data_IF_644126826519
#
_entry.id   IF_644126826519
#
_cell.length_a   1.000
_cell.length_b   1.000
_cell.length_c   1.000
_cell.angle_alpha   90.00
_cell.angle_beta   90.00
_cell.angle_gamma   90.00
#
_symmetry.space_group_name_H-M   'P 1'
#
loop_
_entity.id
_entity.type
_entity.pdbx_description
1 polymer ?
#
# COMPACT_ATOMS: atom_id res chain seq x y z
N UNK A 1 -0.49 20.85 -37.25
CA UNK A 1 0.80 21.06 -36.11
C UNK A 1 0.15 20.16 -35.01
N UNK A 2 0.35 18.57 -34.80
CA UNK A 2 -0.69 17.89 -33.82
C UNK A 2 0.90 18.28 -32.36
N UNK A 3 0.07 18.84 -31.78
CA UNK A 3 0.61 19.45 -30.26
C UNK A 3 0.21 17.99 -29.45
N UNK A 4 1.38 17.32 -29.07
CA UNK A 4 1.34 16.17 -27.90
C UNK A 4 1.90 16.63 -26.78
N UNK A 5 0.02 16.69 -25.54
CA UNK A 5 0.88 17.54 -24.32
C UNK A 5 1.24 16.09 -23.85
N UNK A 6 2.66 15.37 -23.51
CA UNK A 6 3.08 14.85 -22.46
C UNK A 6 2.20 15.39 -21.33
N UNK A 7 1.20 14.72 -20.16
CA UNK A 7 1.02 15.11 -18.75
C UNK A 7 2.11 14.31 -17.64
N UNK A 8 3.09 14.76 -17.07
CA UNK A 8 3.81 14.23 -16.47
C UNK A 8 3.30 14.59 -14.97
N UNK A 9 2.70 13.57 -14.74
CA UNK A 9 1.89 12.77 -13.70
C UNK A 9 2.58 12.67 -12.76
N UNK A 10 3.37 13.26 -11.15
CA UNK A 10 4.09 12.59 -10.05
C UNK A 10 3.17 11.69 -9.53
N UNK A 11 3.72 10.63 -9.53
CA UNK A 11 3.84 9.60 -8.04
C UNK A 11 4.75 9.41 -7.17
N UNK A 12 4.54 9.45 -6.36
CA UNK A 12 5.81 9.58 -5.76
C UNK A 12 5.13 8.69 -4.34
N UNK A 13 4.98 7.42 -4.02
CA UNK A 13 4.66 6.74 -2.63
C UNK A 13 5.06 5.16 -2.72
N UNK A 14 6.14 4.85 -2.62
CA UNK A 14 7.03 4.04 -1.98
C UNK A 14 7.75 3.78 -1.54
N UNK A 15 7.57 3.25 0.40
CA UNK A 15 7.87 3.26 1.67
C UNK A 15 7.51 1.68 1.73
N UNK A 16 8.46 1.21 2.01
CA UNK A 16 8.24 -0.05 3.25
C UNK A 16 8.60 -1.41 2.71
N UNK A 17 9.85 -1.63 2.39
CA UNK A 17 10.52 -2.99 2.60
C UNK A 17 11.57 -2.92 3.63
N UNK A 18 10.76 -3.38 5.07
CA UNK A 18 11.71 -3.86 6.03
C UNK A 18 12.72 -5.25 6.06
N UNK A 19 13.61 -5.27 5.80
CA UNK A 19 14.71 -6.40 6.78
C UNK A 19 14.10 -7.03 7.84
N UNK A 20 14.03 -7.70 8.22
CA UNK A 20 14.05 -8.56 9.32
C UNK A 20 15.06 -8.49 10.02
N UNK A 21 15.37 -8.05 11.67
CA UNK A 21 16.68 -8.61 12.30
C UNK A 21 16.52 -10.20 12.60
N UNK A 22 17.58 -10.60 12.37
CA UNK A 22 18.22 -11.84 13.04
C UNK A 22 18.32 -11.51 14.87
N UNK A 23 17.02 -12.02 15.76
CA UNK A 23 17.94 -11.73 16.93
C UNK A 23 18.22 -12.72 17.32
N UNK A 24 19.72 -12.47 18.00
CA UNK A 24 20.33 -13.63 18.61
C UNK A 24 20.37 -13.74 20.03
N UNK A 25 19.84 -14.81 20.12
CA UNK A 25 19.57 -14.79 21.85
C UNK A 25 20.80 -14.81 22.41
N UNK A 26 20.78 -13.92 23.66
CA UNK A 26 21.73 -13.92 24.82
C UNK A 26 21.08 -14.30 26.25
N UNK A 27 21.04 -15.77 26.52
CA UNK A 27 21.34 -16.59 27.03
C UNK A 27 21.75 -16.05 28.86
N UNK A 28 21.02 -14.82 29.53
CA UNK A 28 21.66 -15.60 31.14
C UNK A 28 20.20 -14.64 32.31
N UNK A 29 20.17 -15.19 33.54
CA UNK A 29 19.18 -15.20 34.48
C UNK A 29 18.84 -13.88 34.96
N UNK A 30 18.55 -13.50 36.08
CA UNK A 30 17.91 -14.62 37.50
C UNK A 30 16.79 -13.81 37.58
N UNK A 31 15.72 -14.70 38.45
CA UNK A 31 14.52 -14.27 39.07
C UNK A 31 14.09 -12.64 39.44
N UNK A 32 12.66 -12.41 38.81
CA UNK A 32 11.71 -11.46 39.39
C UNK A 32 10.45 -12.09 38.81
N UNK A 33 9.23 -11.87 40.47
CA UNK A 33 8.17 -12.09 40.52
C UNK A 33 7.30 -11.03 39.82
N UNK A 34 6.51 -11.14 38.91
CA UNK A 34 5.63 -10.42 38.02
C UNK A 34 5.26 -10.76 36.85
N UNK A 35 5.81 -12.02 36.09
CA UNK A 35 5.55 -12.67 34.55
C UNK A 35 4.39 -13.17 34.69
N UNK A 36 4.17 -12.07 33.78
CA UNK A 36 2.84 -11.94 32.69
C UNK A 36 2.97 -13.86 32.06
N UNK A 37 2.27 -14.24 31.77
CA UNK A 37 2.61 -15.43 31.38
C UNK A 37 2.78 -15.15 29.50
N UNK A 38 4.25 -15.20 29.06
CA UNK A 38 4.51 -15.33 27.69
C UNK A 38 4.09 -15.81 27.22
N UNK A 39 2.96 -15.26 26.10
CA UNK A 39 2.05 -16.16 24.91
C UNK A 39 2.92 -17.14 24.78
N UNK A 40 3.17 -18.34 24.54
CA UNK A 40 3.83 -19.08 23.87
C UNK A 40 4.32 -18.67 22.64
N UNK A 41 5.38 -18.42 21.93
CA UNK A 41 6.17 -18.41 20.43
C UNK A 41 6.02 -19.47 19.94
N UNK A 42 4.77 -20.04 19.69
CA UNK A 42 4.61 -21.49 18.47
C UNK A 42 5.44 -20.86 17.47
N UNK A 43 6.22 -21.68 17.30
CA UNK A 43 7.08 -21.92 15.69
C UNK A 43 5.99 -21.22 14.41
N UNK A 44 5.02 -21.69 14.43
CA UNK A 44 3.95 -20.67 13.66
C UNK A 44 3.81 -19.21 13.58
N UNK A 45 4.72 -18.17 13.93
CA UNK A 45 4.78 -16.88 13.81
C UNK A 45 4.49 -16.33 13.00
N UNK A 46 5.21 -16.62 12.10
CA UNK A 46 5.56 -15.85 10.75
C UNK A 46 5.12 -15.97 9.79
N UNK A 47 3.55 -16.39 9.51
CA UNK A 47 3.13 -16.78 8.56
C UNK A 47 1.95 -15.66 7.90
N UNK A 48 2.26 -14.70 8.99
CA UNK A 48 1.41 -13.22 8.76
C UNK A 48 1.79 -12.45 7.28
N UNK A 49 2.55 -13.17 6.11
CA UNK A 49 2.96 -13.13 5.03
C UNK A 49 1.62 -12.97 3.74
N UNK A 50 0.55 -13.00 4.67
CA UNK A 50 -0.46 -13.26 3.49
C UNK A 50 -1.07 -12.70 2.59
N UNK A 51 0.00 -10.89 2.24
CA UNK A 51 -0.92 -10.01 1.47
C UNK A 51 -0.30 -9.86 0.13
N UNK A 52 1.14 -10.90 -0.32
CA UNK A 52 1.92 -10.77 -1.37
C UNK A 52 1.24 -11.62 -2.71
N UNK A 53 0.15 -12.48 -2.73
CA UNK A 53 -0.02 -13.34 -3.32
C UNK A 53 -0.73 -13.10 -4.53
N UNK A 54 -1.30 -11.55 -4.75
CA UNK A 54 -2.17 -11.33 -5.96
C UNK A 54 -1.25 -10.17 -6.11
N UNK A 55 -0.42 -9.87 -6.29
CA UNK A 55 0.50 -8.81 -7.20
C UNK A 55 1.33 -8.75 -8.76
N UNK A 56 1.28 -10.42 -8.87
CA UNK A 56 2.34 -10.54 -9.79
C UNK A 56 1.40 -10.42 -11.61
N UNK A 57 2.13 -10.82 -12.55
CA UNK A 57 1.06 -11.44 -14.21
C UNK A 57 0.21 -11.92 -14.16
N UNK A 58 -0.39 -13.04 -13.21
CA UNK A 58 -0.89 -13.52 -13.27
C UNK A 58 -2.98 -13.12 -12.65
N UNK A 59 -2.12 -11.91 -11.59
CA UNK A 59 -3.52 -11.75 -11.14
C UNK A 59 -3.65 -10.35 -11.65
N UNK A 60 -2.73 -9.34 -12.20
CA UNK A 60 -3.31 -8.68 -13.39
C UNK A 60 -4.27 -9.74 -14.56
N UNK A 61 -3.75 -10.70 -14.88
CA UNK A 61 -4.14 -11.19 -16.41
C UNK A 61 -5.58 -11.72 -16.06
N UNK A 62 -5.76 -11.93 -14.98
CA UNK A 62 -7.45 -12.46 -14.52
C UNK A 62 -8.02 -11.39 -14.12
N UNK A 63 -7.60 -10.00 -13.80
CA UNK A 63 -8.52 -8.74 -14.01
C UNK A 63 -8.89 -8.01 -15.08
N UNK A 64 -7.96 -8.06 -16.04
CA UNK A 64 -7.97 -7.50 -17.63
C UNK A 64 -9.06 -8.98 -17.89
N UNK A 65 -8.78 -10.23 -17.93
CA UNK A 65 -9.94 -11.28 -18.59
C UNK A 65 -11.24 -10.91 -17.78
N UNK A 66 -11.06 -10.50 -16.86
CA UNK A 66 -12.52 -10.77 -15.85
C UNK A 66 -13.29 -9.21 -17.00
N UNK A 67 -12.66 -8.50 -16.89
CA UNK A 67 -13.47 -7.05 -17.58
C UNK A 67 -13.35 -7.01 -18.86
N UNK A 68 -12.49 -7.26 -19.79
CA UNK A 68 -12.41 -7.48 -21.12
C UNK A 68 -13.03 -9.06 -21.89
N UNK A 69 -13.22 -9.83 -21.17
CA UNK A 69 -13.20 -11.11 -21.63
C UNK A 69 -12.21 -11.74 -22.75
N UNK A 70 -11.57 -11.45 -22.43
CA UNK A 70 -10.66 -11.92 -23.59
C UNK A 70 -10.20 -13.20 -24.05
N UNK A 71 -10.21 -13.74 -25.59
CA UNK A 71 -9.76 -14.96 -25.60
C UNK A 71 -8.40 -15.67 -25.42
N UNK A 72 -8.34 -17.32 -25.27
CA UNK A 72 -7.66 -17.50 -25.11
C UNK A 72 -5.77 -17.35 -25.76
N UNK A 73 -5.80 -16.87 -27.24
CA UNK A 73 -5.27 -16.31 -27.97
C UNK A 73 -4.57 -15.08 -27.42
N UNK A 74 -5.39 -14.20 -27.14
CA UNK A 74 -5.10 -12.82 -26.53
C UNK A 74 -4.57 -13.05 -24.71
N UNK A 75 -5.49 -13.95 -23.99
CA UNK A 75 -4.84 -14.30 -22.78
C UNK A 75 -3.20 -14.71 -22.90
N UNK A 76 -2.91 -15.63 -23.63
CA UNK A 76 -1.26 -15.96 -23.57
C UNK A 76 -0.67 -14.95 -23.90
N UNK A 77 -0.99 -14.24 -25.00
CA UNK A 77 -0.06 -13.48 -25.73
C UNK A 77 0.05 -12.07 -24.69
N UNK A 78 -0.80 -11.52 -24.03
CA UNK A 78 -0.94 -10.50 -23.11
C UNK A 78 -0.30 -11.03 -21.30
N UNK A 79 -0.55 -12.56 -21.45
CA UNK A 79 0.41 -13.32 -20.23
C UNK A 79 1.76 -12.99 -20.42
N UNK A 80 2.19 -13.06 -21.82
CA UNK A 80 3.35 -13.09 -21.96
C UNK A 80 4.18 -11.74 -21.69
N UNK A 81 3.54 -10.80 -22.32
CA UNK A 81 3.92 -9.35 -22.14
C UNK A 81 3.77 -8.89 -20.39
N UNK A 82 2.84 -9.31 -19.82
CA UNK A 82 2.72 -8.91 -18.25
C UNK A 82 4.02 -9.68 -17.77
N UNK A 83 4.52 -10.64 -18.32
CA UNK A 83 5.85 -11.31 -17.39
C UNK A 83 7.19 -10.92 -17.65
N UNK A 84 6.78 -10.51 -19.36
CA UNK A 84 8.13 -9.89 -19.61
C UNK A 84 8.17 -8.31 -18.98
N UNK A 85 6.92 -7.43 -18.69
CA UNK A 85 7.28 -6.75 -18.20
C UNK A 85 7.36 -6.94 -16.48
N UNK A 86 7.32 -7.28 -15.72
CA UNK A 86 7.82 -8.57 -14.60
C UNK A 86 9.08 -8.27 -14.22
N UNK A 87 9.84 -9.07 -15.48
CA UNK A 87 10.73 -9.44 -15.47
C UNK A 87 11.77 -7.86 -15.60
N UNK A 88 11.46 -6.92 -16.18
CA UNK A 88 12.05 -5.25 -16.49
C UNK A 88 11.92 -4.79 -15.51
N UNK A 89 10.80 -4.88 -14.87
CA UNK A 89 10.55 -3.68 -13.50
C UNK A 89 11.12 -4.36 -12.46
N UNK A 90 11.78 -5.80 -12.41
CA UNK A 90 12.19 -6.54 -11.42
C UNK A 90 14.35 -5.93 -11.67
N UNK A 91 14.41 -6.05 -13.11
CA UNK A 91 15.79 -5.59 -13.68
C UNK A 91 16.29 -4.12 -13.16
N UNK A 92 15.02 -3.77 -13.69
CA UNK A 92 15.03 -2.18 -13.25
C UNK A 92 15.65 -1.63 -11.66
N UNK A 93 14.64 -2.16 -10.74
CA UNK A 93 14.52 -2.27 -9.60
C UNK A 93 16.19 -2.90 -8.43
N UNK A 94 16.90 -3.75 -9.17
CA UNK A 94 17.88 -4.48 -9.04
C UNK A 94 19.02 -3.83 -8.71
N UNK A 95 19.23 -3.29 -10.57
CA UNK A 95 19.90 -1.96 -10.41
C UNK A 95 20.48 -0.95 -9.87
N UNK A 96 18.94 -0.45 -9.01
CA UNK A 96 18.74 0.26 -7.87
C UNK A 96 18.73 -0.15 -6.84
N UNK A 97 19.06 -1.04 -6.06
CA UNK A 97 19.07 -1.75 -5.07
C UNK A 97 19.74 -0.94 -4.03
N UNK A 98 20.08 -0.62 -2.46
CA UNK A 98 21.06 0.11 -1.81
C UNK A 98 22.04 -0.38 -1.91
N UNK A 99 23.03 -0.40 -1.60
CA UNK A 99 24.86 -0.21 -1.48
C UNK A 99 25.42 -0.63 -0.63
N UNK A 100 26.39 -1.31 -0.24
CA UNK A 100 26.53 -2.09 1.28
C UNK A 100 26.53 -1.10 1.98
N UNK A 101 27.27 0.30 1.52
CA UNK A 101 27.50 1.44 2.07
C UNK A 101 26.53 2.51 2.42
N UNK A 102 25.31 2.66 2.16
CA UNK A 102 23.89 3.14 2.36
C UNK A 102 23.46 2.01 3.11
N UNK A 103 23.31 1.03 2.92
CA UNK A 103 22.93 -0.02 4.46
C UNK A 103 23.20 0.17 5.84
N UNK A 104 25.11 -0.08 5.52
CA UNK A 104 26.09 0.61 6.81
C UNK A 104 25.26 1.74 7.44
N UNK A 105 25.37 2.95 6.28
CA UNK A 105 25.19 4.68 7.04
C UNK A 105 23.70 4.18 7.65
N UNK A 106 22.23 3.85 6.91
CA UNK A 106 21.14 3.50 7.81
C UNK A 106 21.15 2.53 8.89
N UNK A 107 22.06 1.71 8.81
CA UNK A 107 22.42 0.94 10.07
C UNK A 107 23.04 2.05 11.83
N UNK A 108 24.32 2.44 11.15
CA UNK A 108 24.59 3.62 12.43
C UNK A 108 23.75 4.52 12.57
N UNK A 109 23.09 5.14 11.46
CA UNK A 109 22.03 6.46 11.77
C UNK A 109 20.53 5.55 13.19
N UNK A 110 20.43 4.45 12.54
CA UNK A 110 19.60 3.79 13.72
C UNK A 110 20.11 3.47 15.63
N UNK A 111 21.51 3.04 15.14
CA UNK A 111 21.67 2.92 16.50
C UNK A 111 22.20 4.04 16.98
N UNK A 112 22.69 4.71 16.26
CA UNK A 112 22.78 6.57 17.21
C UNK A 112 21.53 6.82 17.63
N UNK A 113 20.44 6.86 16.77
CA UNK A 113 19.15 7.23 17.26
C UNK A 113 18.70 6.63 18.88
N UNK A 114 18.75 4.85 18.51
CA UNK A 114 18.82 4.21 19.85
C UNK A 114 19.17 4.92 20.85
N UNK A 115 20.73 5.11 20.94
CA UNK A 115 21.34 5.59 22.29
C UNK A 115 20.86 7.33 22.19
N UNK A 116 20.49 7.53 21.24
CA UNK A 116 20.15 8.64 22.21
C UNK A 116 18.90 8.83 22.68
N UNK A 117 18.30 8.02 22.18
CA UNK A 117 16.58 7.69 23.18
C UNK A 117 17.23 7.09 24.58
N UNK A 118 18.45 6.40 24.35
CA UNK A 118 18.56 5.89 25.68
C UNK A 118 18.86 7.14 27.13
N UNK A 119 19.88 7.87 26.00
CA UNK A 119 20.76 8.86 27.14
C UNK A 119 19.56 10.18 26.87
N UNK A 120 18.56 9.99 26.05
CA UNK A 120 17.26 10.87 26.47
C UNK A 120 18.08 12.69 25.71
N UNK A 121 19.31 12.26 24.92
CA UNK A 121 19.85 12.97 23.86
C UNK A 121 18.43 13.79 22.79
N UNK A 122 18.29 14.82 23.23
CA UNK A 122 17.55 15.43 22.38
C UNK A 122 18.34 15.72 20.89
N UNK A 123 19.54 16.58 21.32
CA UNK A 123 19.74 17.12 19.99
C UNK A 123 20.61 15.74 19.22
N UNK A 124 20.98 15.17 20.00
CA UNK A 124 21.71 13.90 18.89
C UNK A 124 20.39 13.00 17.96
N UNK A 125 19.02 12.96 18.96
CA UNK A 125 17.77 12.77 18.02
C UNK A 125 17.79 13.90 16.77
N UNK A 126 17.73 14.96 16.99
CA UNK A 126 17.57 15.41 16.24
C UNK A 126 18.47 15.65 14.66
N UNK A 127 19.82 15.58 15.31
CA UNK A 127 20.76 15.15 14.22
C UNK A 127 20.70 13.81 13.75
N UNK A 128 20.40 12.85 13.74
CA UNK A 128 19.65 11.33 13.37
C UNK A 128 18.55 11.38 12.54
N UNK A 129 17.63 12.55 12.83
CA UNK A 129 16.70 12.69 11.82
C UNK A 129 17.07 13.31 10.71
N UNK A 130 17.62 14.80 10.60
CA UNK A 130 18.10 14.83 9.66
C UNK A 130 19.30 14.36 8.70
N UNK A 131 20.19 13.37 9.22
CA UNK A 131 20.71 12.56 8.51
C UNK A 131 19.70 11.22 7.85
N UNK A 132 18.70 11.04 8.33
CA UNK A 132 17.83 10.09 8.29
C UNK A 132 17.29 11.18 7.08
N UNK A 133 16.95 12.22 6.68
CA UNK A 133 16.36 12.88 5.88
C UNK A 133 17.14 13.05 4.79
N UNK A 134 18.39 13.22 4.46
CA UNK A 134 19.08 13.42 3.65
C UNK A 134 19.32 11.98 3.03
N UNK A 135 19.99 11.38 3.60
CA UNK A 135 19.80 10.06 2.76
C UNK A 135 18.93 9.71 2.33
N UNK A 136 17.54 9.67 2.55
CA UNK A 136 16.42 9.61 2.08
C UNK A 136 16.12 10.59 0.47
N UNK A 137 16.42 11.51 0.63
CA UNK A 137 16.55 12.29 -0.74
C UNK A 137 17.55 12.49 -1.33
N UNK A 138 18.65 11.67 -1.11
CA UNK A 138 19.61 11.38 -2.07
C UNK A 138 19.56 10.09 -2.67
N UNK A 139 18.91 9.21 -1.59
CA UNK A 139 18.63 8.09 -2.59
C UNK A 139 16.95 8.17 -2.98
N UNK A 140 15.85 8.77 -3.07
CA UNK A 140 14.87 9.36 -4.03
C UNK A 140 15.49 10.37 -5.31
N UNK A 141 16.74 10.64 -5.21
CA UNK A 141 17.63 11.81 -6.77
C UNK A 141 18.09 10.25 -7.02
N UNK A 142 18.76 9.42 -6.75
CA UNK A 142 19.33 8.30 -7.30
C UNK A 142 18.25 7.57 -7.80
N UNK A 143 16.75 6.96 -7.06
CA UNK A 143 15.76 6.64 -7.71
C UNK A 143 14.88 7.30 -8.90
N UNK A 144 15.44 8.64 -9.59
CA UNK A 144 14.77 9.44 -10.81
C UNK A 144 14.64 8.31 -11.91
N UNK A 145 15.79 8.33 -12.08
CA UNK A 145 16.16 7.84 -13.12
C UNK A 145 15.41 6.41 -13.48
N UNK A 146 15.55 5.48 -12.03
CA UNK A 146 14.81 3.97 -12.51
C UNK A 146 13.38 4.29 -12.43
N UNK A 147 12.32 5.63 -12.16
CA UNK A 147 11.18 5.44 -11.76
C UNK A 147 10.84 5.86 -13.23
N UNK A 148 11.08 6.81 -13.73
CA UNK A 148 10.95 7.29 -15.35
C UNK A 148 11.15 5.90 -16.33
N UNK A 149 12.37 5.35 -15.82
CA UNK A 149 12.86 4.05 -17.04
C UNK A 149 11.01 2.47 -16.14
N UNK A 150 10.38 2.93 -15.22
CA UNK A 150 9.25 2.14 -14.43
C UNK A 150 8.37 2.60 -15.59
N UNK A 151 8.11 3.89 -15.18
CA UNK A 151 6.72 4.41 -16.18
C UNK A 151 6.74 4.43 -17.62
N UNK A 152 7.84 4.24 -18.36
CA UNK A 152 8.35 3.99 -19.50
C UNK A 152 7.93 2.68 -19.98
N UNK A 153 8.34 1.89 -19.51
CA UNK A 153 8.06 0.41 -19.52
C UNK A 153 6.57 0.23 -19.15
N UNK A 154 5.58 0.62 -18.07
CA UNK A 154 4.43 0.72 -17.90
C UNK A 154 3.66 1.09 -19.21
N UNK A 155 4.10 2.19 -20.12
CA UNK A 155 3.86 3.05 -21.31
C UNK A 155 3.62 2.28 -22.44
N UNK A 156 4.94 1.57 -22.38
CA UNK A 156 4.87 0.74 -23.17
C UNK A 156 4.24 -0.67 -22.92
N UNK A 157 4.10 -0.93 -22.09
CA UNK A 157 3.23 -2.73 -21.76
C UNK A 157 1.69 -1.96 -21.76
N UNK A 158 1.25 -0.96 -22.06
CA UNK A 158 -0.18 -0.31 -22.23
C UNK A 158 -0.11 -0.78 -23.54
N UNK A 159 0.37 0.56 -24.59
CA UNK A 159 0.46 0.15 -25.84
C UNK A 159 0.26 -1.23 -26.72
N UNK A 160 1.45 -2.48 -26.25
CA UNK A 160 1.56 -3.51 -26.49
C UNK A 160 0.41 -4.26 -26.19
N UNK A 161 -0.42 -3.88 -25.29
CA UNK A 161 -1.55 -4.53 -24.89
C UNK A 161 -2.81 -4.28 -25.97
N UNK A 162 -2.80 -2.80 -26.26
CA UNK A 162 -3.78 -2.63 -26.97
C UNK A 162 -3.91 -2.77 -28.37
N UNK A 163 -2.48 -2.98 -28.83
CA UNK A 163 -2.37 -3.67 -30.00
C UNK A 163 -3.02 -4.80 -30.58
N UNK A 164 -2.86 -5.82 -28.90
CA UNK A 164 -3.49 -7.38 -29.37
C UNK A 164 -5.04 -6.95 -28.88
N UNK A 165 -5.80 -6.18 -28.68
CA UNK A 165 -7.27 -5.97 -28.19
C UNK A 165 -7.78 -5.85 -29.40
N UNK A 166 -9.07 -6.45 -29.23
CA UNK A 166 -9.82 -5.44 -30.87
C UNK A 166 -10.43 -4.29 -29.85
N UNK A 167 -11.22 -3.90 -31.50
CA UNK A 167 -11.53 -2.57 -31.02
C UNK A 167 -12.93 -1.93 -29.78
N UNK A 168 -13.49 -3.01 -30.19
CA UNK A 168 -14.50 -3.07 -28.84
C UNK A 168 -13.97 -2.88 -27.15
N UNK A 169 -13.00 -4.43 -27.02
CA UNK A 169 -12.06 -4.43 -26.10
C UNK A 169 -11.35 -2.99 -25.87
N UNK A 170 -10.81 -2.05 -27.16
CA UNK A 170 -9.66 -1.16 -26.47
C UNK A 170 -10.35 0.06 -25.64
N UNK A 171 -11.90 0.45 -25.98
CA UNK A 171 -12.83 1.66 -25.55
C UNK A 171 -12.76 1.02 -23.69
N UNK A 172 -12.49 0.04 -23.28
CA UNK A 172 -12.98 -0.35 -21.83
C UNK A 172 -11.39 -0.44 -21.14
N UNK A 173 -10.54 -0.67 -22.06
CA UNK A 173 -9.48 -1.20 -21.84
C UNK A 173 -8.62 0.15 -20.61
N UNK A 174 -8.79 1.18 -21.10
CA UNK A 174 -8.24 2.07 -20.58
C UNK A 174 -8.73 2.36 -18.93
N UNK A 175 -10.00 2.42 -18.94
CA UNK A 175 -10.75 2.51 -17.48
C UNK A 175 -10.25 1.47 -16.87
N UNK A 176 -10.15 0.02 -17.41
CA UNK A 176 -9.40 -1.33 -16.48
C UNK A 176 -8.30 -0.92 -16.22
N UNK A 177 -7.23 -0.57 -17.23
CA UNK A 177 -6.04 -0.50 -16.82
C UNK A 177 -5.87 0.69 -16.14
N UNK A 178 -6.35 1.88 -15.66
CA UNK A 178 -6.40 2.72 -14.92
C UNK A 178 -6.86 2.36 -13.21
N UNK A 179 -7.75 1.27 -13.42
CA UNK A 179 -8.21 0.45 -12.09
C UNK A 179 -6.85 -0.15 -11.92
N UNK A 180 -6.35 -1.45 -13.01
CA UNK A 180 -5.52 -2.72 -12.62
C UNK A 180 -4.32 -1.76 -11.55
N UNK A 181 -3.90 -0.62 -12.32
CA UNK A 181 -2.64 -0.24 -12.63
C UNK A 181 -2.76 0.83 -11.05
N UNK A 182 -3.99 1.98 -10.82
CA UNK A 182 -3.44 2.37 -9.73
C UNK A 182 -3.96 2.08 -8.37
N UNK A 183 -4.66 1.22 -8.84
CA UNK A 183 -4.96 0.39 -7.35
C UNK A 183 -3.54 -0.37 -6.54
N UNK A 184 -2.79 -0.54 -7.39
CA UNK A 184 -1.63 -0.61 -6.23
C UNK A 184 -1.02 0.81 -5.55
N UNK A 185 -1.47 1.81 -5.23
CA UNK A 185 -1.30 2.36 -4.12
C UNK A 185 -3.13 2.81 -3.56
N UNK A 186 -4.15 2.83 -3.92
CA UNK A 186 -5.06 3.32 -3.22
C UNK A 186 -5.72 2.09 -2.35
N UNK A 187 -5.31 1.40 -1.62
CA UNK A 187 -6.26 0.20 -0.95
C UNK A 187 -6.15 0.89 0.02
N UNK A 188 -7.74 1.22 0.75
CA UNK A 188 -7.93 2.23 1.43
C UNK A 188 -8.18 3.51 1.23
N UNK A 189 -7.76 4.69 0.44
CA UNK A 189 -8.52 5.79 -0.39
C UNK A 189 -10.15 5.91 0.07
N UNK A 190 -10.56 6.98 1.34
CA UNK A 190 -12.17 7.14 1.64
C UNK A 190 -12.51 7.17 0.43
N UNK A 191 -14.17 7.33 0.19
CA UNK A 191 -15.00 7.42 -0.85
C UNK A 191 -14.87 8.95 -1.21
N UNK A 192 -14.82 9.70 -0.42
CA UNK A 192 -14.30 11.18 -0.17
C UNK A 192 -12.62 11.22 -0.25
N UNK A 193 -12.05 10.91 -0.62
CA UNK A 193 -10.55 11.23 -1.05
C UNK A 193 -10.17 12.72 -1.81
N UNK A 194 -9.81 13.92 -0.55
CA UNK A 194 -9.97 15.07 -1.15
C UNK A 194 -8.82 15.15 -2.54
N UNK A 195 -7.62 14.35 -2.16
CA UNK A 195 -7.10 14.38 -3.66
C UNK A 195 -7.68 13.54 -4.87
N UNK A 196 -8.54 12.60 -4.97
CA UNK A 196 -9.08 12.15 -6.01
C UNK A 196 -10.45 13.01 -5.97
N UNK A 197 -10.91 13.53 -5.24
CA UNK A 197 -11.94 14.73 -5.54
C UNK A 197 -11.45 15.69 -7.02
N UNK A 198 -10.31 16.80 -6.13
CA UNK A 198 -9.59 17.90 -6.77
C UNK A 198 -9.05 17.12 -8.27
N UNK A 199 -8.45 15.70 -8.84
CA UNK A 199 -8.04 15.24 -9.71
C UNK A 199 -9.27 14.96 -10.46
N UNK A 200 -10.69 14.53 -9.90
CA UNK A 200 -11.85 14.25 -10.83
C UNK A 200 -12.38 15.63 -11.62
N UNK A 201 -12.40 16.85 -10.60
CA UNK A 201 -12.97 18.20 -10.66
C UNK A 201 -12.21 18.42 -11.91
N UNK A 202 -10.80 18.61 -11.71
CA UNK A 202 -9.77 19.45 -12.85
C UNK A 202 -10.15 18.42 -14.45
N UNK A 203 -10.62 17.51 -14.48
CA UNK A 203 -10.91 17.13 -15.64
C UNK A 203 -12.85 17.18 -16.15
N UNK A 204 -13.53 17.84 -15.39
CA UNK A 204 -14.65 18.38 -15.75
C UNK A 204 -14.45 19.17 -16.58
N UNK A 205 -15.25 19.35 -17.84
CA UNK A 205 -14.89 20.03 -19.21
C UNK A 205 -15.81 21.27 -18.67
N UNK A 206 -15.52 22.51 -19.55
CA UNK A 206 -16.75 23.77 -19.25
C UNK A 206 -16.90 23.90 -17.67
N UNK A 207 -15.99 23.98 -17.19
CA UNK A 207 -16.10 24.83 -15.74
C UNK A 207 -15.55 26.30 -16.24
N UNK A 208 -16.90 27.52 -15.27
CA UNK A 208 -16.44 28.76 -16.08
C UNK A 208 -14.87 29.22 -14.95
N UNK A 209 -14.43 29.96 -15.02
CA UNK A 209 -13.13 30.70 -14.51
C UNK A 209 -13.79 31.15 -12.96
N UNK A 210 -15.21 31.93 -12.50
CA UNK A 210 -15.58 31.12 -11.30
C UNK A 210 -15.75 30.33 -10.87
N UNK A 211 -16.25 28.78 -10.88
CA UNK A 211 -16.05 27.54 -10.26
C UNK A 211 -14.64 27.30 -10.28
N UNK A 212 -13.69 27.60 -10.98
CA UNK A 212 -12.53 26.91 -10.93
C UNK A 212 -11.90 28.17 -9.44
N UNK A 213 -11.74 28.76 -9.69
CA UNK A 213 -11.36 29.77 -8.41
C UNK A 213 -12.21 29.46 -6.99
N UNK A 214 -13.43 29.21 -7.21
CA UNK A 214 -14.23 28.48 -6.26
C UNK A 214 -13.94 27.53 -5.39
N UNK A 215 -13.96 26.17 -6.42
CA UNK A 215 -13.20 25.25 -6.22
C UNK A 215 -11.70 25.30 -5.70
N UNK A 216 -10.90 25.80 -5.98
CA UNK A 216 -9.73 25.88 -5.88
C UNK A 216 -9.23 26.88 -4.03
N UNK A 217 -10.75 27.41 -4.05
CA UNK A 217 -10.80 28.19 -2.95
C UNK A 217 -11.15 27.03 -1.49
N UNK A 218 -12.30 26.29 -2.09
CA UNK A 218 -12.81 25.08 -0.93
C UNK A 218 -11.60 24.39 -0.46
N UNK A 219 -10.34 23.86 -1.26
CA UNK A 219 -9.49 23.21 -1.33
C UNK A 219 -8.22 23.82 -0.67
N UNK A 220 -8.21 24.80 -0.94
CA UNK A 220 -7.25 25.71 0.41
C UNK A 220 -7.58 25.47 1.62
N UNK A 221 -8.67 26.56 1.83
CA UNK A 221 -9.45 25.97 3.02
C UNK A 221 -9.80 25.11 3.69
N UNK A 222 -9.97 23.94 2.73
CA UNK A 222 -10.05 22.59 3.66
C UNK A 222 -8.57 22.00 3.59
N UNK A 223 -7.39 22.25 3.16
CA UNK A 223 -5.97 21.98 3.65
C UNK A 223 -5.58 22.65 5.07
N UNK A 224 -6.19 24.15 4.75
CA UNK A 224 -5.52 24.94 5.82
C UNK A 224 -6.13 24.30 7.12
N UNK A 225 -7.50 24.18 7.10
CA UNK A 225 -7.99 23.12 8.50
C UNK A 225 -7.96 22.37 8.98
N UNK A 226 -7.51 20.71 7.81
CA UNK A 226 -6.73 19.79 8.29
C UNK A 226 -5.48 19.80 8.37
N UNK A 227 -4.55 21.04 8.13
CA UNK A 227 -3.03 21.32 9.05
C UNK A 227 -3.51 21.87 10.48
N UNK A 228 -4.51 22.61 10.18
CA UNK A 228 -4.72 23.53 11.84
C UNK A 228 -5.24 21.95 12.89
N UNK A 229 -5.75 21.31 12.36
CA UNK A 229 -6.58 20.46 13.06
C UNK A 229 -5.42 19.15 13.26
N UNK A 230 -4.61 19.09 12.66
CA UNK A 230 -3.41 17.98 12.94
C UNK A 230 -2.69 18.56 13.88
N UNK A 231 -2.21 20.23 14.30
CA UNK A 231 -1.46 20.92 14.76
C UNK A 231 -2.47 21.02 16.21
N UNK A 232 -3.42 21.02 16.57
CA UNK A 232 -4.17 21.16 17.86
C UNK A 232 -4.11 19.82 18.39
N UNK A 233 -3.99 18.65 17.61
CA UNK A 233 -4.19 17.37 18.07
C UNK A 233 -3.76 17.07 19.43
N UNK A 234 -4.18 16.86 20.46
CA UNK A 234 -3.22 16.74 21.53
C UNK A 234 -2.42 15.14 21.55
N UNK A 235 -0.78 16.06 21.88
CA UNK A 235 -0.01 15.06 21.44
C UNK A 235 -0.25 13.67 22.59
N UNK A 236 -0.06 12.67 21.66
CA UNK A 236 -0.63 11.47 21.63
C UNK A 236 0.53 10.87 23.02
N UNK A 237 -0.32 10.94 24.37
CA UNK A 237 0.17 9.99 25.45
C UNK A 237 1.91 9.40 25.59
N UNK A 238 2.50 9.84 25.69
CA UNK A 238 4.02 8.91 25.65
C UNK A 238 3.41 7.14 25.66
N UNK A 239 3.97 6.34 24.91
CA UNK A 239 4.04 4.97 24.86
C UNK A 239 4.45 4.71 26.64
N UNK A 240 4.10 4.54 28.04
CA UNK A 240 4.64 4.36 29.13
C UNK A 240 4.08 4.66 30.23
N UNK A 241 2.89 5.55 30.47
CA UNK A 241 2.37 5.74 31.28
C UNK A 241 0.86 5.51 31.44
N UNK A 242 1.31 4.13 32.19
CA UNK A 242 -0.42 3.54 33.47
C UNK A 242 -1.51 3.51 32.70
N UNK A 243 -2.01 3.92 31.43
CA UNK A 243 -3.54 3.80 30.68
C UNK A 243 -3.49 2.50 30.06
N UNK A 244 -4.14 1.73 30.15
CA UNK A 244 -5.17 0.41 30.01
C UNK A 244 -4.96 0.64 28.49
N UNK A 245 -4.20 -0.63 28.26
CA UNK A 245 -3.98 -0.79 26.49
C UNK A 245 -4.58 -1.09 25.39
N UNK A 246 -6.02 -1.07 25.73
CA UNK A 246 -7.47 -1.06 24.92
C UNK A 246 -7.98 -0.45 24.37
N UNK A 247 -7.64 0.89 24.41
CA UNK A 247 -8.22 1.99 23.62
C UNK A 247 -7.61 2.76 22.34
N UNK A 248 -6.39 2.08 21.72
CA UNK A 248 -5.90 2.86 21.04
C UNK A 248 -6.30 2.85 19.53
N UNK A 249 -7.37 1.07 19.28
CA UNK A 249 -8.28 1.18 18.18
C UNK A 249 -9.49 2.24 18.36
N UNK A 250 -10.09 2.37 19.48
CA UNK A 250 -11.23 3.62 19.15
C UNK A 250 -10.34 4.75 18.97
N UNK A 251 -9.82 5.50 19.39
CA UNK A 251 -8.61 6.48 19.16
C UNK A 251 -9.13 6.59 17.45
N UNK A 252 -8.09 5.54 16.58
CA UNK A 252 -8.25 5.91 15.33
C UNK A 252 -9.50 5.83 14.66
N UNK A 253 -10.06 5.17 14.81
CA UNK A 253 -11.42 4.98 14.51
C UNK A 253 -12.26 6.28 14.71
N UNK A 254 -12.42 6.71 15.92
CA UNK A 254 -13.10 8.14 15.93
C UNK A 254 -11.97 9.24 15.20
N UNK A 255 -11.26 9.46 14.55
CA UNK A 255 -10.18 9.94 13.80
C UNK A 255 -10.30 10.16 12.81
N UNK A 256 -10.43 8.98 11.81
CA UNK A 256 -11.20 8.40 10.83
C UNK A 256 -12.39 8.85 10.62
N UNK A 257 -13.14 8.78 11.29
CA UNK A 257 -14.68 9.36 10.89
C UNK A 257 -14.81 10.73 10.69
N UNK A 258 -14.22 11.81 11.81
CA UNK A 258 -13.95 13.13 11.68
C UNK A 258 -13.01 13.51 10.58
N UNK A 259 -11.89 12.92 10.01
CA UNK A 259 -11.41 12.90 8.72
C UNK A 259 -12.00 12.54 7.58
N UNK A 260 -13.21 11.70 7.35
CA UNK A 260 -14.15 11.29 6.74
C UNK A 260 -15.38 12.38 6.68
N UNK A 261 -15.35 13.08 7.53
CA UNK A 261 -16.84 13.78 7.97
C UNK A 261 -16.65 15.64 7.19
N UNK A 262 -14.93 15.49 7.51
CA UNK A 262 -14.37 16.83 7.04
C UNK A 262 -14.23 16.71 5.63
N UNK A 263 -13.80 15.78 4.75
CA UNK A 263 -13.61 15.49 3.54
C UNK A 263 -14.74 14.83 2.85
N UNK A 264 -15.90 14.62 3.46
CA UNK A 264 -17.43 14.68 2.43
C UNK A 264 -18.00 16.01 3.03
N UNK A 265 -17.79 16.84 4.01
CA UNK A 265 -18.07 18.31 3.95
C UNK A 265 -17.46 18.79 2.45
N UNK A 266 -16.37 18.71 2.31
CA UNK A 266 -15.48 19.57 0.97
C UNK A 266 -16.24 18.70 -0.25
N UNK A 267 -16.09 17.08 -0.13
CA UNK A 267 -17.15 16.74 -1.65
C UNK A 267 -18.28 17.37 -1.76
N UNK A 268 -19.42 17.68 -0.95
CA UNK A 268 -20.50 18.44 -0.66
C UNK A 268 -20.61 19.71 -1.43
N UNK A 269 -19.34 20.64 -0.78
CA UNK A 269 -19.60 21.80 -1.04
C UNK A 269 -18.60 22.27 -2.23
N UNK A 270 -18.14 21.01 -2.86
CA UNK A 270 -17.80 21.32 -4.26
C UNK A 270 -18.61 20.98 -5.11
N UNK A 271 -19.49 20.03 -4.89
CA UNK A 271 -20.86 19.79 -6.10
C UNK A 271 -21.79 21.01 -5.76
N UNK A 272 -21.96 21.43 -4.75
CA UNK A 272 -22.91 23.06 -4.92
C UNK A 272 -22.31 23.83 -5.75
N UNK A 273 -21.03 23.98 -5.97
CA UNK A 273 -20.53 25.01 -6.68
C UNK A 273 -20.91 24.77 -8.24
N UNK A 274 -21.32 23.53 -8.63
CA UNK A 274 -21.16 23.00 -10.01
C UNK A 274 -22.36 22.97 -10.20
N UNK A 275 -22.75 22.90 -11.61
CA UNK A 275 -24.10 22.38 -12.04
C UNK A 275 -24.20 21.04 -12.01
N UNK A 276 -25.27 20.85 -12.32
CA UNK A 276 -26.02 19.59 -12.40
C UNK A 276 -25.92 18.78 -13.29
N UNK A 277 -25.44 18.88 -14.70
CA UNK A 277 -24.68 17.99 -15.59
C UNK A 277 -22.92 17.82 -15.13
N UNK A 278 -22.59 18.86 -14.26
CA UNK A 278 -21.12 18.80 -13.72
C UNK A 278 -20.83 17.78 -12.47
N UNK A 279 -22.03 17.97 -11.49
CA UNK A 279 -21.91 17.04 -10.80
C UNK A 279 -22.55 15.45 -10.98
N UNK A 280 -23.16 15.24 -12.09
CA UNK A 280 -23.74 13.99 -11.95
C UNK A 280 -22.32 12.99 -12.92
N UNK A 281 -21.43 14.07 -13.81
CA UNK A 281 -20.21 13.70 -13.86
C UNK A 281 -18.93 13.44 -13.37
N UNK A 282 -18.78 14.24 -11.88
CA UNK A 282 -17.97 14.03 -11.09
C UNK A 282 -18.30 13.05 -10.20
N UNK A 283 -19.60 12.67 -9.91
CA UNK A 283 -20.04 11.43 -9.23
C UNK A 283 -20.00 10.32 -9.93
N UNK A 284 -19.63 10.19 -11.15
CA UNK A 284 -19.41 8.96 -11.61
C UNK A 284 -18.33 8.50 -11.52
N UNK A 285 -17.25 9.72 -11.94
CA UNK A 285 -16.06 9.81 -11.93
C UNK A 285 -15.61 9.19 -10.63
N UNK A 286 -15.96 9.72 -9.75
CA UNK A 286 -15.57 9.20 -7.76
C UNK A 286 -15.77 7.92 -7.66
N UNK A 287 -17.01 7.63 -7.98
CA UNK A 287 -17.64 6.60 -7.98
C UNK A 287 -16.83 5.18 -8.32
N UNK A 288 -16.25 5.71 -10.02
CA UNK A 288 -15.14 4.67 -10.62
C UNK A 288 -13.98 4.58 -10.29
N UNK A 289 -13.66 5.85 -9.99
CA UNK A 289 -12.16 6.44 -9.52
C UNK A 289 -11.67 5.38 -7.59
N UNK A 290 -13.08 5.71 -6.99
CA UNK A 290 -12.91 5.22 -6.00
C UNK A 290 -13.05 3.89 -5.63
N UNK A 291 -13.00 2.87 -6.65
CA UNK A 291 -12.63 1.24 -6.89
C UNK A 291 -13.66 0.81 -5.40
N UNK A 292 -14.97 1.09 -5.33
CA UNK A 292 -16.34 0.26 -4.92
C UNK A 292 -16.43 -0.69 -5.35
N UNK A 293 -15.62 -1.54 -4.86
CA UNK A 293 -15.43 -2.78 -5.10
C UNK A 293 -16.63 -3.72 -4.86
N UNK A 294 -17.48 -3.68 -6.26
CA UNK A 294 -18.93 -4.07 -5.97
C UNK A 294 -18.63 -5.41 -5.07
N UNK A 295 -19.97 -5.79 -4.65
CA UNK A 295 -20.10 -6.19 -2.79
C UNK A 295 -19.71 -7.70 -3.18
N UNK A 296 -19.25 -8.17 -4.17
CA UNK A 296 -19.12 -9.27 -4.43
C UNK A 296 -18.16 -10.56 -3.85
N UNK A 297 -17.32 -9.96 -3.26
CA UNK A 297 -16.36 -10.45 -2.46
C UNK A 297 -16.70 -11.14 -0.76
N UNK A 298 -17.36 -10.92 0.11
CA UNK A 298 -16.96 -10.91 1.07
C UNK A 298 -18.21 -12.20 1.27
N UNK A 299 -18.86 -12.74 0.51
CA UNK A 299 -19.32 -14.16 0.79
C UNK A 299 -18.42 -15.24 0.69
N UNK A 300 -17.76 -15.80 2.14
CA UNK A 300 -16.59 -16.52 2.49
C UNK A 300 -15.70 -16.25 3.82
N UNK A 301 -16.39 -15.73 4.82
CA UNK A 301 -15.76 -15.92 5.97
C UNK A 301 -17.10 -17.14 6.52
N UNK A 302 -16.66 -18.18 5.98
CA UNK A 302 -17.27 -19.18 6.90
C UNK A 302 -17.62 -18.91 8.26
N UNK A 303 -18.55 -18.56 9.13
CA UNK A 303 -19.30 -19.61 9.69
C UNK A 303 -18.73 -20.50 10.36
N UNK A 304 -17.59 -20.66 11.10
CA UNK A 304 -16.98 -21.76 11.78
C UNK A 304 -17.82 -22.05 12.92
N UNK A 305 -19.56 -22.34 12.80
CA UNK A 305 -20.49 -22.72 13.90
C UNK A 305 -21.28 -23.72 12.89
N UNK A 306 -21.11 -25.07 12.82
CA UNK A 306 -22.09 -25.73 11.86
C UNK A 306 -21.40 -27.01 11.53
N UNK A 307 -21.47 -28.47 12.50
CA UNK A 307 -21.75 -29.87 12.29
C UNK A 307 -20.25 -30.62 11.75
N UNK A 308 -20.10 -31.58 12.53
CA UNK A 308 -20.36 -33.04 12.38
C UNK A 308 -19.53 -33.32 10.91
N UNK A 309 -17.94 -33.72 11.42
CA UNK A 309 -17.05 -34.67 10.65
C UNK A 309 -16.55 -35.53 11.97
N UNK A 310 -16.82 -36.80 11.76
CA UNK A 310 -16.48 -38.20 12.51
C UNK A 310 -14.82 -38.59 12.54
N UNK A 311 -14.99 -38.89 13.61
CA UNK A 311 -13.90 -39.37 14.22
C UNK A 311 -12.35 -39.42 13.29
N UNK A 312 -11.04 -38.78 13.53
CA UNK A 312 -10.53 -39.62 13.39
C UNK A 312 -9.64 -40.45 14.36
N UNK A 313 -9.31 -41.77 14.63
CA UNK A 313 -9.42 -42.70 15.29
C UNK A 313 -7.72 -42.21 15.53
N UNK A 314 -6.94 -42.70 16.76
CA UNK A 314 -5.94 -42.32 17.45
C UNK A 314 -5.58 -43.72 17.13
N UNK A 315 -5.00 -44.86 15.89
CA UNK A 315 -3.98 -45.49 16.18
C UNK A 315 -2.42 -44.97 15.57
N UNK A 316 -1.59 -45.58 15.80
CA UNK A 316 -0.99 -46.11 17.29
C UNK A 316 0.21 -46.79 17.00
N UNK A 317 1.23 -46.69 17.29
CA UNK A 317 2.37 -47.07 17.42
C UNK A 317 3.53 -47.54 16.54
N UNK A 318 3.94 -47.30 16.23
CA UNK A 318 5.31 -47.92 15.15
C UNK A 318 6.58 -46.93 14.93
N UNK A 319 7.48 -46.76 16.04
CA UNK A 319 8.35 -46.92 16.11
C UNK A 319 9.37 -47.96 15.25
N UNK A 320 10.29 -47.41 14.07
CA UNK A 320 10.96 -48.05 13.48
C UNK A 320 12.44 -48.23 14.70
N UNK A 321 12.83 -49.15 15.02
CA UNK A 321 13.78 -49.59 15.61
C UNK A 321 15.31 -49.18 14.84
N UNK A 322 16.24 -48.76 15.66
CA UNK A 322 17.30 -48.22 15.09
C UNK A 322 17.91 -49.86 14.98
N UNK A 323 19.03 -49.87 13.96
CA UNK A 323 19.61 -50.91 13.39
C UNK A 323 20.70 -50.69 14.23
N UNK A 324 21.45 -51.69 15.25
CA UNK A 324 22.75 -51.87 16.42
C UNK A 324 23.71 -51.78 14.79
N UNK A 325 24.79 -50.95 14.83
CA UNK A 325 25.92 -51.11 13.75
C UNK A 325 26.71 -51.00 14.84
N UNK A 326 27.10 -53.12 15.07
CA UNK A 326 28.44 -53.17 15.44
C UNK A 326 29.82 -52.93 14.86
N UNK A 327 30.43 -52.56 16.24
CA UNK A 327 32.12 -52.83 16.13
C UNK A 327 32.07 -54.31 15.71
N UNK A 328 33.43 -54.34 14.53
CA UNK A 328 34.30 -55.17 14.32
C UNK A 328 35.56 -54.70 13.37
N UNK A 329 36.69 -55.14 13.85
CA UNK A 329 37.85 -54.72 13.21
C UNK A 329 38.46 -53.04 12.33
#
# INVERSE_FOLDING_TARGET
MKSHRIMIGFCVLLAGLCSTPVSAQSDKGEDGPGIRPRRPEGPDGLQRRGGRRNRGADAQLAKLNDALKLDETQKNEVQALLKAHEAKIREIRDGFRPSPEELEEMEAIREDLRRARDENDTELMAKCRDRMRAAREARNERMAPAREAIETAEAKLHDDIIEKLNDDQKKDFDEVWTEVMDSRGRRGASKYDPRLLQRVVSRVKGLSTEQEESVDKLFKDFREADRKARRTRPERPKRGEGEEADKPQRRRDSQRMRDDAAAKKLYDDVLAVLTEEQQAEVKTMMEKASGKRGERGRRGRGDADGRDGPGRFRDGDSQPKKPANSDDE
#
